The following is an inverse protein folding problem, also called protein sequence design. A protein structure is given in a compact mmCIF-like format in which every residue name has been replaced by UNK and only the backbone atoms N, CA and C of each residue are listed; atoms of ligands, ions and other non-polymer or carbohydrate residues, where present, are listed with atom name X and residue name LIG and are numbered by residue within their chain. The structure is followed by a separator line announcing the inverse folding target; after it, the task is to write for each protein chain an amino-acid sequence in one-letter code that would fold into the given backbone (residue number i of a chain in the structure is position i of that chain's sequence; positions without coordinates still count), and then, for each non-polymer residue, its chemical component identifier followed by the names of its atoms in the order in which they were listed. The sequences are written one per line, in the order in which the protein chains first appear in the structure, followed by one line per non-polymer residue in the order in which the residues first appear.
data_IF_005404482359
#
_entry.id   IF_005404482359
#
_cell.length_a   1.000
_cell.length_b   1.000
_cell.length_c   1.000
_cell.angle_alpha   90.00
_cell.angle_beta   90.00
_cell.angle_gamma   90.00
#
_symmetry.space_group_name_H-M   'P 1'
#
loop_
_entity.id
_entity.type
_entity.pdbx_description
1 polymer ?
#
# COMPACT_ATOMS: atom_id res chain seq x y z
N UNK A 1 18.50 -24.92 9.20
CA UNK A 1 17.31 -24.40 8.71
C UNK A 1 18.08 -23.58 7.75
N UNK A 2 17.67 -24.59 6.39
CA UNK A 2 18.54 -23.12 5.27
C UNK A 2 17.31 -22.26 4.72
N UNK A 3 17.96 -21.00 4.46
CA UNK A 3 17.11 -19.82 4.69
C UNK A 3 16.18 -19.79 2.89
N UNK A 4 14.48 -19.69 3.53
CA UNK A 4 13.72 -19.59 2.53
C UNK A 4 13.46 -18.47 1.85
N UNK A 5 14.64 -19.93 0.44
CA UNK A 5 14.28 -18.46 -0.60
C UNK A 5 12.99 -18.11 -0.83
N UNK A 6 12.83 -16.67 -0.72
CA UNK A 6 11.26 -15.74 -1.02
C UNK A 6 11.38 -15.68 -2.59
N UNK A 7 10.90 -16.24 -3.33
CA UNK A 7 10.46 -15.98 -4.57
C UNK A 7 10.64 -14.91 -5.56
N UNK A 8 11.30 -13.79 -5.17
CA UNK A 8 11.65 -12.67 -5.54
C UNK A 8 10.56 -12.27 -6.82
N UNK A 9 9.52 -11.58 -6.23
CA UNK A 9 8.31 -11.23 -7.19
C UNK A 9 8.97 -10.05 -7.87
N UNK A 10 8.86 -9.76 -9.25
CA UNK A 10 8.71 -9.06 -9.78
C UNK A 10 7.16 -7.88 -10.02
N UNK A 11 7.62 -6.45 -9.86
CA UNK A 11 6.78 -5.76 -10.23
C UNK A 11 7.00 -4.86 -11.30
N UNK A 12 6.09 -4.41 -12.48
CA UNK A 12 6.20 -3.60 -13.54
C UNK A 12 6.97 -2.20 -13.43
N UNK A 13 7.59 -1.75 -14.63
CA UNK A 13 8.00 -0.32 -14.48
C UNK A 13 7.52 0.55 -14.11
N UNK A 14 6.55 0.56 -14.19
CA UNK A 14 5.34 1.63 -13.62
C UNK A 14 5.22 2.25 -12.47
N UNK A 15 5.49 1.32 -11.63
CA UNK A 15 5.58 1.89 -10.33
C UNK A 15 6.76 1.92 -9.62
N UNK A 16 7.92 2.05 -10.33
CA UNK A 16 8.72 2.77 -10.74
C UNK A 16 8.91 4.22 -10.74
N UNK A 17 8.32 4.20 -12.17
CA UNK A 17 7.88 5.69 -12.91
C UNK A 17 6.63 6.48 -11.92
N UNK A 18 5.69 6.36 -11.53
CA UNK A 18 5.17 6.84 -10.72
C UNK A 18 5.31 7.15 -9.25
N UNK A 19 6.11 6.13 -9.03
CA UNK A 19 6.41 7.10 -7.43
C UNK A 19 7.41 7.93 -7.71
N UNK A 20 8.65 8.17 -8.87
CA UNK A 20 9.72 8.73 -9.10
C UNK A 20 8.72 10.07 -9.33
N UNK A 21 7.82 10.27 -10.25
CA UNK A 21 7.18 11.40 -10.74
C UNK A 21 6.14 12.01 -9.46
N UNK A 22 5.81 11.71 -8.76
CA UNK A 22 5.62 11.85 -7.20
C UNK A 22 6.31 12.54 -6.21
N UNK A 23 7.60 12.64 -6.67
CA UNK A 23 8.41 13.34 -5.81
C UNK A 23 9.29 14.78 -6.54
N UNK A 24 9.35 15.87 -5.64
CA UNK A 24 10.29 16.43 -5.83
C UNK A 24 11.99 16.52 -6.28
N UNK A 25 12.23 15.69 -7.00
CA UNK A 25 13.29 15.38 -6.96
C UNK A 25 14.02 15.59 -8.34
N UNK A 26 14.90 16.63 -8.77
CA UNK A 26 15.27 16.43 -10.34
C UNK A 26 16.04 15.29 -11.11
N UNK A 27 15.97 15.49 -11.98
CA UNK A 27 16.85 14.24 -12.83
C UNK A 27 17.67 13.76 -12.40
N UNK A 28 18.48 14.36 -11.99
CA UNK A 28 20.05 14.21 -11.32
C UNK A 28 19.91 12.77 -9.61
N UNK A 29 18.62 13.89 -8.68
CA UNK A 29 18.28 13.03 -7.07
C UNK A 29 17.84 12.27 -8.05
N UNK A 30 16.99 11.80 -8.95
CA UNK A 30 16.27 10.53 -9.36
C UNK A 30 17.22 9.08 -10.05
N UNK A 31 18.28 9.80 -10.83
CA UNK A 31 19.68 8.84 -11.14
C UNK A 31 19.72 8.46 -10.45
N UNK A 32 20.78 9.08 -8.83
CA UNK A 32 21.10 8.35 -7.78
C UNK A 32 20.42 7.63 -7.21
N UNK A 33 18.84 8.06 -6.71
CA UNK A 33 18.12 7.08 -5.76
C UNK A 33 17.93 5.54 -6.85
N UNK A 34 17.83 5.55 -7.93
CA UNK A 34 17.87 4.18 -9.06
C UNK A 34 19.09 3.99 -8.54
N UNK A 35 20.23 4.59 -9.11
CA UNK A 35 21.49 3.69 -9.04
C UNK A 35 21.41 2.91 -7.46
N UNK A 36 21.16 3.62 -6.57
CA UNK A 36 21.30 2.94 -5.11
C UNK A 36 20.64 1.94 -4.71
N UNK A 37 19.40 1.73 -5.79
CA UNK A 37 18.48 0.87 -5.38
C UNK A 37 18.78 -0.56 -6.49
N UNK A 38 19.53 0.06 -7.39
CA UNK A 38 20.38 -1.05 -8.12
C UNK A 38 19.38 -1.00 -9.51
N UNK A 39 18.67 -0.33 -9.40
CA UNK A 39 17.91 -0.16 -10.82
C UNK A 39 18.56 0.52 -11.98
N UNK A 40 18.90 -0.36 -13.12
CA UNK A 40 19.09 1.06 -14.53
C UNK A 40 18.35 1.86 -15.28
N UNK A 41 18.95 2.89 -15.23
CA UNK A 41 17.81 3.89 -16.09
C UNK A 41 17.89 3.59 -17.16
N UNK A 42 18.24 2.43 -18.06
CA UNK A 42 17.96 1.94 -18.99
C UNK A 42 16.13 1.33 -19.31
N UNK A 43 15.68 1.08 -18.12
CA UNK A 43 14.65 0.01 -17.90
C UNK A 43 13.46 1.24 -18.07
N UNK A 44 13.90 2.46 -17.73
CA UNK A 44 12.40 3.45 -17.66
C UNK A 44 12.24 3.78 -18.61
N UNK A 45 12.96 3.39 -20.31
CA UNK A 45 12.11 3.44 -21.59
C UNK A 45 12.22 2.55 -22.63
N UNK A 46 11.98 1.48 -21.23
CA UNK A 46 11.15 0.07 -21.97
C UNK A 46 9.96 -0.36 -21.20
N UNK A 47 8.73 -0.34 -21.33
CA UNK A 47 7.88 -0.24 -21.09
C UNK A 47 7.63 -1.69 -20.58
N UNK A 48 7.73 -2.49 -20.91
CA UNK A 48 7.58 -3.94 -20.04
C UNK A 48 8.58 -4.18 -19.53
N UNK A 49 9.64 -3.69 -19.11
CA UNK A 49 10.70 -4.11 -17.92
C UNK A 49 10.15 -4.31 -16.88
N UNK A 50 10.63 -4.95 -16.06
CA UNK A 50 10.47 -5.56 -14.69
C UNK A 50 11.48 -4.68 -13.48
N UNK A 51 11.06 -5.04 -12.27
CA UNK A 51 12.19 -4.71 -11.29
C UNK A 51 11.88 -5.49 -10.07
N UNK A 52 12.56 -5.92 -9.36
CA UNK A 52 12.18 -7.18 -8.25
C UNK A 52 11.43 -6.18 -7.30
N UNK A 53 10.71 -7.05 -6.33
CA UNK A 53 9.79 -6.03 -5.40
C UNK A 53 11.06 -5.45 -4.45
N UNK A 54 12.40 -6.56 -3.75
CA UNK A 54 13.39 -5.54 -3.24
C UNK A 54 14.23 -4.51 -3.91
N UNK A 55 14.16 -4.15 -5.10
CA UNK A 55 14.64 -3.07 -6.10
C UNK A 55 13.63 -1.92 -5.47
N UNK A 56 12.28 -1.98 -5.94
CA UNK A 56 11.51 -1.17 -5.61
C UNK A 56 11.23 -0.94 -4.29
N UNK A 57 11.40 -1.70 -3.28
CA UNK A 57 11.19 -1.13 -1.45
C UNK A 57 12.48 -0.60 -1.30
N UNK A 58 13.05 -0.89 -1.87
CA UNK A 58 15.04 -0.21 -1.38
C UNK A 58 14.83 1.51 -1.89
N UNK A 59 14.30 1.83 -3.32
CA UNK A 59 13.68 2.98 -3.62
C UNK A 59 12.90 3.72 -3.12
N UNK A 60 12.14 2.89 -2.52
CA UNK A 60 11.18 3.48 -1.85
C UNK A 60 11.26 3.98 -0.45
N UNK A 61 12.17 3.52 0.34
CA UNK A 61 12.42 3.53 1.52
C UNK A 61 13.62 4.45 1.55
N UNK A 62 14.67 4.85 0.51
CA UNK A 62 15.39 6.07 0.26
C UNK A 62 14.52 7.55 0.23
N UNK A 63 13.47 7.66 -0.84
CA UNK A 63 12.50 8.02 -1.16
C UNK A 63 12.25 8.72 0.25
N UNK A 64 11.92 7.74 0.98
CA UNK A 64 10.61 8.13 1.84
C UNK A 64 11.79 8.64 2.78
N UNK A 65 12.91 8.05 3.16
CA UNK A 65 14.27 8.64 4.22
C UNK A 65 14.87 10.10 3.88
N UNK A 66 14.78 10.46 2.73
CA UNK A 66 15.00 11.71 2.20
C UNK A 66 14.14 12.75 2.29
N UNK A 67 12.71 12.50 2.14
CA UNK A 67 12.00 13.11 1.83
C UNK A 67 11.07 13.71 3.20
N UNK A 68 11.77 13.16 4.34
CA UNK A 68 10.39 12.74 5.48
C UNK A 68 9.22 12.83 4.81
N UNK A 69 8.91 11.44 4.37
CA UNK A 69 7.47 11.34 3.96
C UNK A 69 7.65 9.42 3.57
N UNK A 70 6.98 9.14 4.23
CA UNK A 70 6.62 7.52 4.45
C UNK A 70 5.44 6.82 2.89
N UNK A 71 5.17 8.21 2.36
CA UNK A 71 4.51 8.03 1.48
C UNK A 71 4.79 8.95 0.19
N UNK A 72 6.42 9.09 0.01
CA UNK A 72 6.78 9.23 -1.07
C UNK A 72 6.58 10.33 -2.15
N UNK A 73 5.86 11.99 -1.64
CA UNK A 73 5.66 12.80 -2.87
C UNK A 73 4.07 12.25 -3.50
N UNK A 74 3.63 11.50 -2.87
CA UNK A 74 1.94 10.90 -3.45
C UNK A 74 0.92 11.38 -2.59
N UNK A 75 0.93 12.39 -1.73
CA UNK A 75 -0.32 13.67 -1.39
C UNK A 75 0.42 14.75 -1.67
N UNK A 76 -0.71 15.63 -0.92
CA UNK A 76 -0.67 17.18 -0.83
C UNK A 76 0.72 17.64 0.56
N UNK A 77 0.68 17.08 1.50
CA UNK A 77 1.60 16.71 2.40
C UNK A 77 2.18 15.67 2.45
N UNK A 78 3.39 15.70 3.21
CA UNK A 78 3.95 14.43 4.10
C UNK A 78 3.74 13.58 4.88
N UNK A 79 3.69 12.53 4.84
CA UNK A 79 2.94 11.63 5.84
C UNK A 79 4.53 11.48 6.62
N UNK A 80 4.68 12.39 7.80
CA UNK A 80 6.14 11.84 8.57
C UNK A 80 6.65 10.97 8.90
N UNK A 81 7.81 10.49 8.63
CA UNK A 81 8.43 9.83 9.27
C UNK A 81 8.04 9.29 10.82
N UNK A 82 7.43 8.02 11.24
CA UNK A 82 7.28 7.34 12.48
C UNK A 82 5.94 7.26 12.30
N UNK A 83 5.06 7.92 11.49
CA UNK A 83 3.71 7.93 11.29
C UNK A 83 3.36 6.71 11.27
N UNK A 84 3.91 5.76 10.26
CA UNK A 84 3.14 4.30 10.10
C UNK A 84 3.63 3.33 11.16
N UNK A 85 4.88 3.74 12.32
CA UNK A 85 5.09 3.12 13.38
C UNK A 85 3.93 3.53 14.76
N UNK A 86 3.38 4.80 14.69
CA UNK A 86 1.99 5.25 15.53
C UNK A 86 1.14 4.58 15.33
N UNK A 87 0.81 4.87 13.85
CA UNK A 87 -0.72 3.68 13.67
C UNK A 87 -0.45 2.43 13.83
N UNK A 88 0.44 1.63 13.46
CA UNK A 88 0.72 0.13 13.81
C UNK A 88 0.28 -0.16 15.70
N UNK A 89 1.18 0.43 16.05
CA UNK A 89 0.80 0.31 17.52
C UNK A 89 -0.16 1.33 18.19
N UNK A 90 -1.06 2.00 17.35
CA UNK A 90 -2.40 2.04 18.30
C UNK A 90 -3.54 1.01 17.37
N UNK A 91 -3.03 0.12 16.68
CA UNK A 91 -3.78 -0.69 16.48
C UNK A 91 -3.92 -2.04 16.75
N UNK A 92 -3.06 -2.36 17.62
CA UNK A 92 -2.36 -3.71 18.33
C UNK A 92 -3.41 -3.47 19.53
N UNK A 93 -3.83 -2.60 20.10
CA UNK A 93 -4.98 -2.88 21.28
C UNK A 93 -6.32 -3.32 21.02
N UNK A 94 -6.45 -3.00 19.57
CA UNK A 94 -7.87 -3.35 19.06
C UNK A 94 -8.35 -4.70 19.92
N UNK A 95 -9.62 -4.93 19.95
CA UNK A 95 -10.24 -6.52 20.11
C UNK A 95 -10.77 -7.33 18.77
N UNK A 96 -11.06 -6.72 17.63
CA UNK A 96 -11.46 -6.87 16.12
C UNK A 96 -10.89 -6.01 15.12
N UNK A 97 -10.53 -6.96 14.05
CA UNK A 97 -10.27 -6.51 12.78
C UNK A 97 -10.82 -4.78 12.73
N UNK A 98 -12.18 -5.14 12.70
CA UNK A 98 -13.39 -4.08 12.13
C UNK A 98 -12.56 -2.52 12.97
N UNK A 99 -12.23 -2.70 14.36
CA UNK A 99 -11.73 -1.79 15.41
C UNK A 99 -10.76 -1.20 15.00
N UNK A 100 -9.82 -1.86 14.64
CA UNK A 100 -8.24 -1.91 14.24
C UNK A 100 -8.41 -0.70 12.26
N UNK A 101 -9.75 -1.24 11.35
CA UNK A 101 -9.65 -1.26 10.18
C UNK A 101 -10.39 0.59 10.58
N UNK A 102 -11.68 1.05 11.20
CA UNK A 102 -11.81 1.99 12.08
C UNK A 102 -10.91 3.05 12.25
N UNK A 103 -9.85 2.29 13.22
CA UNK A 103 -8.94 3.91 14.18
C UNK A 103 -7.38 3.87 12.68
N UNK A 104 -7.67 2.74 11.80
CA UNK A 104 -6.57 3.55 10.68
C UNK A 104 -7.23 4.59 9.76
N UNK A 105 -8.75 4.54 9.46
CA UNK A 105 -9.41 5.51 9.20
C UNK A 105 -9.30 6.75 9.45
N UNK A 106 -9.14 6.99 10.93
CA UNK A 106 -9.32 7.81 11.64
C UNK A 106 -8.15 8.82 11.87
N UNK A 107 -6.83 7.94 11.97
CA UNK A 107 -5.26 7.95 12.15
C UNK A 107 -5.39 9.01 10.62
N UNK A 108 -5.31 8.42 9.35
CA UNK A 108 -5.37 9.22 8.52
C UNK A 108 -6.18 9.88 8.21
N UNK A 109 -7.23 10.31 8.68
CA UNK A 109 -7.94 11.45 8.86
C UNK A 109 -7.12 12.99 9.15
N UNK A 110 -6.47 12.50 10.13
CA UNK A 110 -5.01 13.64 10.63
C UNK A 110 -4.06 13.95 9.98
N UNK A 111 -4.14 12.72 9.10
CA UNK A 111 -2.62 12.91 8.84
C UNK A 111 -2.85 13.63 6.88
N UNK A 112 -4.23 13.10 6.15
CA UNK A 112 -4.04 13.30 4.78
C UNK A 112 -5.24 13.77 4.69
N UNK A 113 -4.65 15.28 4.07
CA UNK A 113 -5.81 16.16 3.48
C UNK A 113 -6.59 15.85 1.73
N UNK A 114 -5.72 14.74 1.55
CA UNK A 114 -5.89 14.32 0.28
C UNK A 114 -8.04 13.68 0.19
N UNK A 115 -7.52 12.89 0.80
CA UNK A 115 -8.31 11.29 1.09
C UNK A 115 -8.93 11.30 2.37
N UNK A 116 -10.09 11.35 2.70
CA UNK A 116 -10.95 10.49 3.94
C UNK A 116 -10.99 9.10 3.49
N UNK A 117 -10.64 8.30 4.84
CA UNK A 117 -10.75 6.73 4.53
C UNK A 117 -12.29 6.74 5.28
N UNK A 118 -13.15 5.72 5.20
CA UNK A 118 -14.46 5.49 5.63
C UNK A 118 -14.69 4.21 5.43
N UNK A 119 -15.04 3.65 6.40
CA UNK A 119 -15.48 2.59 6.71
C UNK A 119 -17.34 2.26 7.17
N UNK A 120 -17.66 1.53 6.08
CA UNK A 120 -18.89 1.03 5.99
C UNK A 120 -19.61 -0.46 5.79
N UNK A 121 -20.42 -0.87 6.31
CA UNK A 121 -21.47 -2.01 6.15
C UNK A 121 -22.53 -2.36 4.68
N UNK A 122 -22.17 -2.84 3.88
CA UNK A 122 -22.92 -2.74 2.82
C UNK A 122 -23.84 -4.45 2.85
N UNK A 123 -24.71 -4.98 3.59
CA UNK A 123 -25.33 -6.50 3.88
C UNK A 123 -23.93 -6.91 4.60
N UNK A 124 -23.73 -8.11 3.70
CA UNK A 124 -22.53 -8.81 4.65
C UNK A 124 -21.10 -8.56 3.86
N UNK A 125 -21.03 -7.23 3.62
CA UNK A 125 -19.92 -6.70 3.55
C UNK A 125 -19.48 -5.68 3.85
N UNK A 126 -18.14 -5.23 4.27
CA UNK A 126 -17.88 -4.29 5.18
C UNK A 126 -16.44 -3.62 4.32
N UNK A 127 -16.76 -2.40 3.72
CA UNK A 127 -16.39 -1.54 2.32
C UNK A 127 -15.30 -0.50 3.56
N UNK A 128 -13.92 -0.81 2.96
CA UNK A 128 -13.10 0.65 3.31
C UNK A 128 -12.62 1.27 1.82
N UNK A 129 -13.75 2.46 2.15
CA UNK A 129 -14.13 3.62 1.15
C UNK A 129 -13.08 4.81 0.86
N UNK A 130 -12.28 4.89 -0.08
CA UNK A 130 -11.13 6.32 -0.32
C UNK A 130 -12.28 7.41 -0.80
N UNK A 131 -12.86 8.34 0.10
CA UNK A 131 -13.44 9.75 -0.22
C UNK A 131 -12.83 10.64 -0.91
N UNK A 132 -12.34 11.39 -1.85
CA UNK A 132 -11.24 11.88 -2.40
C UNK A 132 -12.20 13.94 -2.00
N UNK A 133 -11.37 14.30 -1.24
CA UNK A 133 -11.27 15.61 -0.60
C UNK A 133 -11.08 17.00 -1.62
N UNK A 134 -10.99 16.58 -2.49
CA UNK A 134 -10.27 17.27 -3.60
C UNK A 134 -9.90 16.62 -5.15
N UNK A 135 -9.96 17.73 -6.68
CA UNK A 135 -9.95 16.92 -7.30
C UNK A 135 -8.79 16.18 -7.43
N UNK A 136 -7.89 16.77 -7.37
CA UNK A 136 -6.51 15.97 -7.59
C UNK A 136 -6.53 14.47 -6.90
N UNK A 137 -7.04 15.09 -5.18
CA UNK A 137 -6.76 13.68 -5.42
C UNK A 137 -7.45 12.62 -6.04
N UNK A 138 -8.69 12.90 -6.43
CA UNK A 138 -9.75 11.79 -7.25
C UNK A 138 -8.86 11.03 -9.01
N UNK A 139 -7.51 12.43 -9.06
CA UNK A 139 -6.82 12.07 -10.17
C UNK A 139 -5.71 11.20 -9.48
N UNK A 140 -5.29 11.10 -8.44
CA UNK A 140 -4.13 10.38 -8.06
C UNK A 140 -4.23 8.81 -7.93
N UNK A 141 -4.26 8.34 -9.19
CA UNK A 141 -4.52 6.91 -9.33
C UNK A 141 -3.56 6.36 -8.58
N UNK A 142 -2.11 6.42 -8.69
CA UNK A 142 -1.17 5.87 -7.68
C UNK A 142 -1.45 5.86 -6.39
N UNK A 143 -1.65 6.88 -5.03
CA UNK A 143 -1.61 7.30 -4.14
C UNK A 143 -3.37 6.37 -3.96
N UNK A 144 -3.89 6.40 -4.67
CA UNK A 144 -5.06 5.62 -4.44
C UNK A 144 -4.84 4.09 -4.54
N UNK A 145 -4.08 3.33 -5.26
CA UNK A 145 -3.10 2.60 -5.01
C UNK A 145 -2.90 2.29 -4.27
N UNK A 146 -1.67 2.64 -3.29
CA UNK A 146 -0.80 2.75 -2.39
C UNK A 146 -1.43 2.63 -1.46
N UNK A 147 -2.63 3.43 -1.20
CA UNK A 147 -3.63 3.76 0.55
C UNK A 147 -3.92 1.99 0.15
N UNK A 148 -4.48 1.62 -0.89
CA UNK A 148 -5.90 0.05 -0.76
C UNK A 148 -4.94 -0.57 -0.45
N UNK A 149 -3.51 -0.79 -0.78
CA UNK A 149 -2.26 -1.99 -0.02
C UNK A 149 -2.00 -1.26 0.80
N UNK A 150 -2.15 -0.50 1.36
CA UNK A 150 -1.72 -0.47 2.98
C UNK A 150 -2.66 -0.99 3.89
N UNK A 151 -3.84 -0.54 3.59
CA UNK A 151 -5.18 -0.84 4.28
C UNK A 151 -5.43 -2.31 4.16
N UNK A 152 -4.79 -3.04 3.29
CA UNK A 152 -4.93 -4.67 3.11
C UNK A 152 -3.97 -5.11 3.76
N UNK A 153 -2.54 -4.48 3.36
CA UNK A 153 -1.59 -5.07 3.88
C UNK A 153 -1.27 -5.03 5.53
N UNK A 154 -1.97 -4.22 5.94
CA UNK A 154 -1.63 -3.83 7.41
C UNK A 154 -3.39 -4.88 7.97
N UNK A 155 -4.14 -4.72 7.23
CA UNK A 155 -4.90 -5.91 8.22
C UNK A 155 -4.67 -7.52 8.12
N UNK A 156 -4.03 -7.94 6.44
CA UNK A 156 -3.09 -9.33 6.66
C UNK A 156 -2.44 -9.54 7.80
N UNK A 157 -1.41 -8.09 7.77
CA UNK A 157 -0.43 -8.35 8.81
C UNK A 157 -1.42 -8.69 10.23
N UNK A 158 -2.07 -7.89 10.61
CA UNK A 158 -2.79 -7.83 12.10
C UNK A 158 -3.83 -9.11 12.06
N UNK A 159 -4.19 -9.92 11.45
CA UNK A 159 -4.87 -11.11 11.20
C UNK A 159 -3.78 -12.06 10.94
N UNK A 160 -2.21 -11.91 10.87
CA UNK A 160 -1.57 -12.95 10.77
C UNK A 160 -1.87 -13.96 9.37
N UNK A 161 -2.72 -13.71 8.57
CA UNK A 161 -2.74 -14.25 6.93
C UNK A 161 -2.81 -12.93 6.33
N UNK A 162 -2.97 -13.50 4.85
CA UNK A 162 -3.33 -12.78 3.78
C UNK A 162 -4.95 -12.84 3.79
N UNK A 163 -5.67 -11.32 3.82
CA UNK A 163 -7.23 -10.97 3.95
C UNK A 163 -7.22 -11.63 2.46
N UNK A 164 -8.54 -12.56 1.60
CA UNK A 164 -9.19 -12.26 1.07
C UNK A 164 -9.99 -11.21 0.61
N UNK A 165 -9.97 -10.80 -0.26
CA UNK A 165 -10.69 -9.44 -1.02
C UNK A 165 -11.82 -9.94 -1.30
N UNK A 166 -13.24 -9.91 -1.55
CA UNK A 166 -14.55 -10.25 -2.09
C UNK A 166 -14.79 -8.65 -3.22
N UNK A 167 -14.14 -8.28 -3.02
CA UNK A 167 -14.12 -7.01 -3.98
C UNK A 167 -13.31 -5.84 -3.85
N UNK A 168 -12.16 -5.31 -5.25
CA UNK A 168 -11.75 -4.27 -5.21
C UNK A 168 -12.28 -2.77 -6.54
N UNK A 169 -12.48 -2.09 -5.59
CA UNK A 169 -13.32 -0.89 -7.07
C UNK A 169 -12.63 0.22 -6.97
N UNK A 170 -11.99 0.38 -7.85
CA UNK A 170 -10.78 1.55 -8.79
C UNK A 170 -11.84 2.72 -9.16
N UNK A 171 -11.95 3.86 -8.85
CA UNK A 171 -12.69 4.84 -9.06
C UNK A 171 -11.91 5.03 -10.74
N UNK A 172 -10.82 4.95 -11.06
CA UNK A 172 -10.11 5.58 -11.94
C UNK A 172 -10.21 4.57 -13.47
N UNK A 173 -10.37 4.91 -14.67
CA UNK A 173 -10.56 3.67 -16.03
C UNK A 173 -9.14 2.92 -16.21
N UNK A 174 -9.18 2.07 -16.64
CA UNK A 174 -8.67 0.85 -16.77
C UNK A 174 -7.35 1.36 -17.25
N UNK A 175 -6.02 1.14 -16.84
CA UNK A 175 -5.10 1.45 -17.35
C UNK A 175 -4.55 -0.05 -18.05
N UNK A 176 -3.76 0.10 -19.05
CA UNK A 176 -3.05 -0.82 -19.91
C UNK A 176 -2.29 -1.92 -19.20
N UNK A 177 -1.86 -1.79 -18.01
CA UNK A 177 -0.95 -2.92 -17.02
C UNK A 177 -2.50 -2.93 -16.02
N UNK A 178 -3.17 -3.02 -16.24
CA UNK A 178 -4.23 -3.60 -15.38
C UNK A 178 -4.46 -5.33 -15.32
N UNK A 179 -3.81 -5.94 -16.25
CA UNK A 179 -3.31 -7.34 -16.24
C UNK A 179 -2.54 -7.95 -14.54
N UNK A 180 -1.99 -6.89 -13.94
CA UNK A 180 -0.92 -7.02 -13.19
C UNK A 180 -1.67 -6.36 -11.83
N UNK A 181 -2.61 -6.14 -11.87
CA UNK A 181 -3.56 -6.08 -10.57
C UNK A 181 -4.13 -7.36 -9.88
N UNK A 182 -3.98 -8.81 -10.29
CA UNK A 182 -3.64 -9.56 -9.63
C UNK A 182 -2.93 -10.03 -9.12
N UNK A 183 -1.91 -9.23 -9.04
CA UNK A 183 -0.75 -9.75 -8.52
C UNK A 183 -0.82 -8.84 -7.03
N UNK A 184 -1.71 -7.67 -7.10
CA UNK A 184 -1.87 -6.61 -6.05
C UNK A 184 -3.15 -6.87 -5.35
N UNK A 185 -3.89 -7.19 -5.58
CA UNK A 185 -5.42 -7.94 -5.22
C UNK A 185 -5.65 -9.29 -5.19
N UNK A 186 -6.31 -9.80 -3.92
CA UNK A 186 -7.09 -11.00 -3.89
C UNK A 186 -7.82 -11.27 -4.28
N UNK A 187 -8.75 -10.18 -4.95
CA UNK A 187 -10.38 -10.06 -5.05
C UNK A 187 -10.51 -9.47 -6.38
N UNK A 188 -11.13 -9.76 -6.89
CA UNK A 188 -12.21 -9.33 -8.35
C UNK A 188 -11.84 -7.53 -8.42
N UNK A 189 -11.44 -7.17 -9.60
CA UNK A 189 -11.07 -5.74 -9.79
C UNK A 189 -12.20 -5.11 -10.64
N UNK A 190 -12.94 -3.93 -10.24
CA UNK A 190 -13.33 -3.39 -11.07
C UNK A 190 -12.93 -1.79 -11.35
N UNK A 191 -13.05 -1.44 -12.58
CA UNK A 191 -12.50 -0.30 -12.63
C UNK A 191 -13.43 0.55 -13.20
N UNK A 192 -13.47 2.50 -13.29
CA UNK A 192 -14.92 3.21 -14.01
C UNK A 192 -16.56 3.18 -12.37
N UNK A 193 -15.84 3.15 -11.41
CA UNK A 193 -17.04 2.59 -10.11
C UNK A 193 -16.30 4.30 -9.55
N UNK A 194 -17.62 4.61 -8.78
CA UNK A 194 -18.32 5.96 -7.70
C UNK A 194 -16.51 6.35 -6.77
N UNK A 195 -15.89 5.22 -6.40
CA UNK A 195 -15.34 5.90 -5.45
C UNK A 195 -13.77 4.05 -5.40
N UNK A 196 -13.09 4.46 -5.21
CA UNK A 196 -12.05 3.41 -5.15
C UNK A 196 -12.40 2.76 -3.59
N UNK A 197 -12.52 1.33 -3.44
CA UNK A 197 -12.93 0.80 -2.43
C UNK A 197 -12.05 -0.85 -2.09
N UNK A 198 -11.47 -1.28 -0.72
CA UNK A 198 -12.17 -2.32 -0.48
C UNK A 198 -13.02 -3.30 -0.41
N UNK A 199 -13.60 -4.58 -0.61
CA UNK A 199 -14.44 -4.64 -0.02
C UNK A 199 -14.13 -6.30 0.76
N UNK A 200 -14.44 -6.42 2.37
CA UNK A 200 -14.07 -7.58 3.01
C UNK A 200 -15.30 -8.29 3.39
N UNK A 201 -15.65 -9.78 3.69
CA UNK A 201 -16.62 -10.35 4.25
C UNK A 201 -16.44 -9.97 5.57
N UNK A 202 -17.89 -9.52 6.15
CA UNK A 202 -18.06 -8.90 7.67
C UNK A 202 -17.28 -9.82 8.35
N UNK A 203 -17.32 -11.07 8.24
CA UNK A 203 -17.10 -12.45 9.35
C UNK A 203 -15.59 -12.07 9.39
N UNK A 204 -14.84 -11.92 8.69
CA UNK A 204 -13.54 -11.45 8.47
C UNK A 204 -12.76 -10.56 9.91
N UNK A 205 -13.97 -9.59 9.91
CA UNK A 205 -13.26 -8.29 10.44
C UNK A 205 -13.70 -8.45 12.19
N UNK A 206 -14.38 -9.42 12.54
CA UNK A 206 -14.57 -10.18 13.90
C UNK A 206 -13.38 -10.52 14.08
N UNK A 207 -12.36 -11.06 13.37
CA UNK A 207 -11.26 -11.92 13.81
C UNK A 207 -9.90 -10.91 14.76
N UNK A 208 -10.50 -10.97 15.75
CA UNK A 208 -9.12 -10.74 17.04
C UNK A 208 -7.67 -10.40 16.16
N UNK A 209 -7.09 -9.40 17.24
CA UNK A 209 -5.87 -9.33 16.86
C UNK A 209 -5.11 -9.89 17.05
N UNK A 210 -3.83 -10.65 16.25
CA UNK A 210 -2.81 -11.79 16.69
C UNK A 210 -1.30 -10.77 16.50
N UNK A 211 -1.03 -10.02 16.83
CA UNK A 211 -0.21 -9.07 16.86
C UNK A 211 0.13 -8.71 17.76
N UNK A 212 1.98 -8.66 18.13
CA UNK A 212 2.59 -7.76 19.21
C UNK A 212 3.30 -7.04 18.67
N UNK A 213 4.35 -6.30 19.90
CA UNK A 213 5.10 -5.76 19.99
C UNK A 213 6.35 -6.08 19.08
N UNK A 214 6.78 -7.07 19.54
CA UNK A 214 7.48 -8.18 18.64
C UNK A 214 7.37 -8.75 17.37
N UNK A 215 6.05 -8.74 16.52
CA UNK A 215 6.01 -8.52 15.78
C UNK A 215 5.81 -7.76 14.55
N UNK A 216 5.54 -6.28 15.30
CA UNK A 216 5.50 -5.23 14.55
C UNK A 216 7.28 -5.03 14.39
N UNK A 217 7.99 -5.03 14.91
CA UNK A 217 9.16 -4.48 14.78
C UNK A 217 9.99 -5.46 13.98
N UNK A 218 9.48 -6.67 13.90
CA UNK A 218 9.79 -7.51 12.19
C UNK A 218 9.26 -6.91 10.72
N UNK A 219 7.85 -6.60 11.13
CA UNK A 219 6.64 -5.95 10.22
C UNK A 219 7.49 -4.35 9.62
N UNK A 220 7.83 -3.85 10.77
CA UNK A 220 8.55 -2.26 10.16
C UNK A 220 9.78 -2.21 9.60
N UNK A 221 10.56 -3.47 10.10
CA UNK A 221 11.64 -3.58 9.55
C UNK A 221 11.54 -4.03 7.92
N UNK A 222 10.68 -4.62 7.51
CA UNK A 222 10.39 -5.29 6.11
C UNK A 222 9.65 -3.95 5.47
N UNK A 223 8.83 -2.94 5.90
CA UNK A 223 8.37 -2.23 5.20
C UNK A 223 9.12 -1.53 4.40
N UNK A 224 8.37 -1.02 3.49
CA UNK A 224 6.98 -1.04 2.83
C UNK A 224 6.58 -2.70 2.12
N UNK A 225 7.79 -3.36 1.62
CA UNK A 225 7.71 -4.88 1.38
C UNK A 225 6.71 -5.51 1.83
N UNK A 226 7.01 -6.01 3.34
CA UNK A 226 5.63 -6.53 3.88
C UNK A 226 4.06 -5.99 3.75
N UNK A 227 3.85 -5.18 3.65
CA UNK A 227 2.34 -4.47 3.42
C UNK A 227 2.15 -4.53 2.19
N UNK A 228 3.14 -4.17 0.95
CA UNK A 228 2.81 -3.86 -0.23
C UNK A 228 2.87 -5.04 -0.76
N UNK A 229 3.57 -6.02 -0.90
CA UNK A 229 3.49 -7.35 -1.41
C UNK A 229 3.27 -8.41 -0.72
N UNK A 230 2.82 -8.81 0.05
CA UNK A 230 1.58 -9.48 1.19
C UNK A 230 1.79 -10.59 0.84
N UNK A 231 3.21 -11.57 0.87
CA UNK A 231 3.53 -12.66 1.08
C UNK A 231 3.21 -13.39 2.33
N UNK A 232 2.40 -13.33 2.41
CA UNK A 232 1.95 -14.59 3.48
C UNK A 232 1.70 -15.83 2.69
N UNK A 233 2.49 -17.10 3.27
CA UNK A 233 3.06 -18.54 2.98
C UNK A 233 1.39 -19.40 3.16
N UNK A 234 0.97 -19.94 1.95
CA UNK A 234 -0.19 -20.62 1.70
C UNK A 234 0.40 -21.30 2.65
N UNK A 235 -0.70 -21.56 3.83
CA UNK A 235 0.00 -22.76 4.96
C UNK A 235 -1.43 -23.79 4.27
#
# INVERSE_FOLDING_TARGET
MAPTEITAGTIPISFVLNLLNGTPLDPAGQAEALARAGIAPVLLNAETARVTTEQFATLYRQLASQLDDELPGMFSRPVRSGSFKFLCLSLLDSETLQTALFRLGRFFHLLLDDFRIELSREGNLIRMALIPRMPQAAANTFGQEILLKLIHGVASWLTGHRMTLARVDCSYGRPSHASEYGFLYSGPVFFEQAVSALYFEAAQLDTPIRQDRRSLAQFLARAPGDWLFVAFEQH
#
